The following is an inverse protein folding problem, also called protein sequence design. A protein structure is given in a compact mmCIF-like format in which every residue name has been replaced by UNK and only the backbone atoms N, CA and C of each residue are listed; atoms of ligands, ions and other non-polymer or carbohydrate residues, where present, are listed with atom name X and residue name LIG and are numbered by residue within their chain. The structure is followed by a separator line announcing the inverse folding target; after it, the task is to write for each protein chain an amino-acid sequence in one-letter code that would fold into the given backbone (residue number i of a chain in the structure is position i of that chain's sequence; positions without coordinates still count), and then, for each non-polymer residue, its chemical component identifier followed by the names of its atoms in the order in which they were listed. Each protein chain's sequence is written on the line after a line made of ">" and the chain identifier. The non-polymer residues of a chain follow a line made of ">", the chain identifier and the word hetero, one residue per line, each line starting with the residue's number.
data_IF_665804998381
#
_entry.id   IF_665804998381
#
_cell.length_a   1.000
_cell.length_b   1.000
_cell.length_c   1.000
_cell.angle_alpha   90.00
_cell.angle_beta   90.00
_cell.angle_gamma   90.00
#
_symmetry.space_group_name_H-M   'P 1'
#
loop_
_entity.id
_entity.type
_entity.pdbx_description
1 polymer ?
#
# COMPACT_ATOMS: atom_id res chain seq x y z
N UNK A 1 36.19 29.62 -22.14
CA UNK A 1 34.89 29.00 -22.71
C UNK A 1 34.83 27.97 -21.80
N UNK A 2 34.44 28.11 -20.46
CA UNK A 2 33.77 27.13 -20.08
C UNK A 2 31.92 26.98 -20.75
N UNK A 3 32.03 25.19 -20.22
CA UNK A 3 30.62 24.46 -21.12
C UNK A 3 30.25 24.81 -19.64
N UNK A 4 28.87 25.04 -19.37
CA UNK A 4 27.77 25.58 -18.16
C UNK A 4 26.99 24.19 -18.92
N UNK A 5 26.99 22.77 -18.25
CA UNK A 5 26.37 21.89 -18.40
C UNK A 5 25.56 22.00 -17.03
N UNK A 6 24.08 22.82 -17.25
CA UNK A 6 22.87 22.67 -16.52
C UNK A 6 22.71 20.97 -16.49
N UNK A 7 22.56 20.39 -15.46
CA UNK A 7 21.51 18.75 -15.03
C UNK A 7 20.32 19.48 -14.57
N UNK A 8 19.16 19.45 -15.90
CA UNK A 8 17.71 19.44 -15.49
C UNK A 8 17.54 18.22 -14.32
N UNK A 9 17.55 18.07 -13.06
CA UNK A 9 16.89 17.73 -11.98
C UNK A 9 15.51 17.57 -12.51
N UNK A 10 15.48 16.00 -13.44
CA UNK A 10 14.45 15.43 -13.59
C UNK A 10 13.09 15.40 -12.52
N UNK A 11 12.15 15.98 -12.40
CA UNK A 11 11.25 15.54 -11.18
C UNK A 11 10.27 14.45 -11.72
N UNK A 12 10.78 13.16 -11.19
CA UNK A 12 10.47 11.87 -11.13
C UNK A 12 9.73 12.30 -9.71
N UNK A 13 8.50 12.18 -9.72
CA UNK A 13 7.16 12.36 -9.39
C UNK A 13 7.25 10.69 -8.57
N UNK A 14 7.74 10.07 -7.87
CA UNK A 14 7.91 8.79 -7.59
C UNK A 14 6.99 8.27 -7.47
N UNK A 15 6.83 6.93 -8.56
CA UNK A 15 5.45 6.51 -9.04
C UNK A 15 4.65 5.81 -7.42
N UNK A 16 5.27 5.96 -6.26
CA UNK A 16 4.73 4.57 -4.98
C UNK A 16 4.04 6.55 -4.62
N UNK A 17 5.01 7.36 -4.47
CA UNK A 17 4.33 8.44 -3.94
C UNK A 17 2.89 9.13 -4.66
N UNK A 18 2.98 9.10 -6.01
CA UNK A 18 1.85 8.92 -6.94
C UNK A 18 0.64 7.51 -6.37
N UNK A 19 1.03 6.82 -6.78
CA UNK A 19 0.15 5.55 -6.14
C UNK A 19 -0.49 5.60 -4.76
N UNK A 20 0.26 6.13 -3.75
CA UNK A 20 -0.04 6.13 -2.25
C UNK A 20 -1.12 7.56 -2.37
N UNK A 21 -0.78 8.58 -2.97
CA UNK A 21 -1.51 9.86 -3.32
C UNK A 21 -3.20 9.95 -4.00
N UNK A 22 -2.94 8.89 -4.94
CA UNK A 22 -3.90 8.29 -5.94
C UNK A 22 -4.77 7.79 -5.05
N UNK A 23 -4.54 6.64 -4.57
CA UNK A 23 -5.21 5.83 -3.39
C UNK A 23 -6.08 6.81 -2.66
N UNK A 24 -5.26 7.65 -1.50
CA UNK A 24 -5.43 8.34 -0.93
C UNK A 24 -7.07 9.72 -1.33
N UNK A 25 -6.36 10.09 -3.06
CA UNK A 25 -7.49 10.94 -3.35
C UNK A 25 -8.48 10.29 -4.01
N UNK A 26 -8.62 9.39 -4.40
CA UNK A 26 -9.63 8.26 -4.89
C UNK A 26 -10.57 8.03 -4.22
N UNK A 27 -10.22 7.47 -2.66
CA UNK A 27 -11.28 7.28 -1.65
C UNK A 27 -11.52 8.43 -1.30
N UNK A 28 -11.51 9.85 -1.17
CA UNK A 28 -11.94 10.63 -0.88
C UNK A 28 -12.96 11.03 -1.81
N UNK A 29 -12.83 11.18 -2.91
CA UNK A 29 -14.01 10.83 -4.27
C UNK A 29 -14.88 9.67 -3.84
N UNK A 30 -14.22 8.51 -3.46
CA UNK A 30 -15.16 7.34 -3.55
C UNK A 30 -15.95 7.07 -2.07
N UNK A 31 -15.50 7.53 -1.24
CA UNK A 31 -16.50 7.90 0.13
C UNK A 31 -18.17 8.03 -0.35
N UNK A 32 -18.01 8.90 -1.36
CA UNK A 32 -19.61 9.01 -1.77
C UNK A 32 -20.57 7.79 -2.41
N UNK A 33 -19.80 6.70 -2.18
CA UNK A 33 -20.54 5.29 -2.80
C UNK A 33 -20.88 4.10 -1.57
N UNK A 34 -21.31 4.88 -0.63
CA UNK A 34 -22.15 3.93 0.46
C UNK A 34 -22.77 3.36 -0.23
N UNK A 35 -22.65 1.54 -0.92
CA UNK A 35 -24.21 1.16 -1.06
C UNK A 35 -23.88 -0.58 -1.58
N UNK A 36 -22.39 -0.96 -1.51
CA UNK A 36 -22.38 -2.53 -2.17
C UNK A 36 -21.28 -3.27 -0.88
N UNK A 37 -21.51 -3.14 0.13
CA UNK A 37 -20.70 -4.17 1.61
C UNK A 37 -22.00 -4.73 2.49
N UNK A 38 -23.16 -4.71 2.07
CA UNK A 38 -24.66 -5.16 3.19
C UNK A 38 -24.52 -6.57 3.53
N UNK A 39 -24.12 -7.43 2.08
CA UNK A 39 -24.39 -8.50 1.83
C UNK A 39 -23.77 -9.90 2.58
N UNK A 40 -22.53 -9.55 3.10
CA UNK A 40 -21.41 -10.55 3.65
C UNK A 40 -21.24 -10.67 5.00
N UNK A 41 -21.84 -9.42 5.71
CA UNK A 41 -21.03 -9.16 7.24
C UNK A 41 -22.33 -9.48 8.08
N UNK A 42 -22.65 -11.07 8.31
CA UNK A 42 -23.15 -11.61 9.40
C UNK A 42 -21.86 -12.63 10.17
N UNK A 43 -21.63 -12.38 11.57
CA UNK A 43 -20.60 -13.42 12.26
C UNK A 43 -19.52 -13.55 12.47
N UNK A 44 -18.69 -12.01 12.02
CA UNK A 44 -17.40 -12.08 12.43
C UNK A 44 -17.55 -11.02 13.60
N UNK A 45 -16.37 -10.94 14.72
CA UNK A 45 -16.74 -9.84 15.28
C UNK A 45 -15.40 -8.95 15.02
N UNK A 46 -16.38 -7.44 14.68
CA UNK A 46 -15.28 -6.80 14.08
C UNK A 46 -14.33 -5.99 14.78
N UNK A 47 -13.29 -6.11 14.40
CA UNK A 47 -11.75 -6.12 15.42
C UNK A 47 -12.41 -4.70 15.49
N UNK A 48 -12.18 -4.12 16.81
CA UNK A 48 -12.23 -2.91 17.30
C UNK A 48 -10.85 -2.41 17.17
N UNK A 49 -10.91 -1.27 15.52
CA UNK A 49 -9.82 -0.25 15.46
C UNK A 49 -9.69 0.32 16.68
N UNK A 50 -8.24 -0.42 17.54
CA UNK A 50 -7.81 0.32 18.14
C UNK A 50 -7.44 1.74 18.03
N UNK A 51 -8.02 3.26 18.15
CA UNK A 51 -7.70 3.79 17.48
C UNK A 51 -7.46 4.63 18.69
N UNK A 52 -5.59 5.46 18.60
CA UNK A 52 -5.05 6.01 20.36
C UNK A 52 -5.79 7.07 20.20
N UNK A 53 -5.60 7.48 21.34
CA UNK A 53 -6.12 8.98 22.14
C UNK A 53 -5.30 10.03 21.24
N UNK A 54 -6.41 11.28 21.01
CA UNK A 54 -5.87 12.53 20.60
C UNK A 54 -5.20 13.15 21.72
N UNK A 55 -4.59 14.67 21.40
CA UNK A 55 -3.79 14.72 20.11
C UNK A 55 -2.55 14.09 19.70
N UNK A 56 -2.43 13.39 18.62
CA UNK A 56 -0.70 13.69 18.41
C UNK A 56 -0.27 14.47 17.98
N UNK A 57 0.36 15.42 19.04
CA UNK A 57 1.83 16.13 19.15
C UNK A 57 3.11 14.95 18.43
N UNK A 58 3.08 14.81 16.82
CA UNK A 58 3.98 13.83 16.19
C UNK A 58 5.31 14.43 16.15
N UNK A 59 6.10 14.40 16.93
CA UNK A 59 7.48 14.28 16.65
C UNK A 59 8.16 13.63 15.47
N UNK A 60 9.03 14.28 14.83
CA UNK A 60 9.63 13.42 13.53
C UNK A 60 10.21 11.68 14.23
N UNK A 61 10.47 11.39 15.61
CA UNK A 61 10.52 10.25 16.09
C UNK A 61 9.35 9.01 16.05
N UNK A 62 8.17 9.59 16.62
CA UNK A 62 6.66 8.72 16.62
C UNK A 62 6.46 8.68 15.16
N UNK A 63 6.58 9.86 14.15
CA UNK A 63 6.32 9.40 12.78
C UNK A 63 7.27 8.70 12.07
N UNK A 64 8.44 8.45 12.38
CA UNK A 64 9.06 7.44 12.24
C UNK A 64 8.61 6.00 12.41
N UNK A 65 8.96 5.98 14.30
CA UNK A 65 7.98 4.54 14.65
C UNK A 65 6.89 4.11 13.82
N UNK A 66 5.50 5.45 13.92
CA UNK A 66 4.49 4.68 13.25
C UNK A 66 4.75 4.26 12.05
N UNK A 67 5.96 4.77 10.66
CA UNK A 67 5.45 3.91 9.57
C UNK A 67 6.66 2.75 9.79
N UNK A 68 7.46 2.84 10.71
CA UNK A 68 8.68 1.57 10.65
C UNK A 68 8.00 0.18 11.55
N UNK A 69 6.69 0.60 11.84
CA UNK A 69 5.54 -0.34 12.46
C UNK A 69 4.53 -0.69 11.45
N UNK A 70 4.08 0.15 11.08
CA UNK A 70 2.78 0.34 9.56
C UNK A 70 2.99 -0.27 8.95
N UNK A 71 4.17 -0.04 8.37
CA UNK A 71 4.72 -0.96 6.89
C UNK A 71 6.08 -1.39 6.85
N UNK A 72 5.89 -2.63 7.92
CA UNK A 72 6.86 -3.32 7.92
C UNK A 72 7.31 -3.87 6.50
N UNK A 73 6.11 -4.65 5.70
CA UNK A 73 6.54 -5.10 4.14
C UNK A 73 7.39 -4.37 3.46
N UNK A 74 7.55 -2.97 3.63
CA UNK A 74 8.51 -1.93 2.55
C UNK A 74 9.90 -2.30 3.21
N UNK A 75 10.90 -2.01 2.37
CA UNK A 75 12.74 -1.94 2.64
C UNK A 75 12.37 -0.91 3.36
N UNK A 76 13.63 -0.41 4.04
CA UNK A 76 14.25 0.51 5.29
C UNK A 76 14.38 1.89 3.76
N UNK A 77 14.91 1.69 2.83
CA UNK A 77 15.16 3.03 2.03
C UNK A 77 13.42 3.27 1.48
N UNK A 78 12.50 2.56 1.37
CA UNK A 78 11.27 2.78 1.07
C UNK A 78 10.56 3.47 2.30
N UNK A 79 10.51 3.01 3.35
CA UNK A 79 10.13 3.70 4.62
C UNK A 79 10.55 5.22 4.75
N UNK A 80 11.92 5.39 4.36
CA UNK A 80 12.51 6.82 4.57
C UNK A 80 11.64 7.60 3.26
N UNK A 81 11.58 7.03 2.47
CA UNK A 81 11.03 7.96 1.41
C UNK A 81 9.16 8.54 1.89
N UNK A 82 8.76 7.32 2.17
CA UNK A 82 7.29 7.72 2.87
C UNK A 82 7.58 8.84 4.22
N UNK A 83 8.52 8.32 4.89
CA UNK A 83 8.85 9.62 5.91
C UNK A 83 8.99 10.65 5.24
N UNK A 84 9.71 11.37 4.47
CA UNK A 84 10.58 12.43 4.08
C UNK A 84 8.95 12.97 3.23
N UNK A 85 8.25 12.17 2.32
CA UNK A 85 6.92 12.64 2.11
C UNK A 85 5.98 13.07 3.12
N UNK A 86 5.49 12.22 3.50
CA UNK A 86 4.25 12.78 4.73
C UNK A 86 5.21 13.50 5.46
N UNK A 87 6.31 14.20 6.15
CA UNK A 87 6.57 15.25 6.47
C UNK A 87 7.11 16.24 5.68
N UNK A 88 7.09 16.07 4.34
CA UNK A 88 6.87 17.00 3.77
C UNK A 88 5.11 17.78 3.68
N UNK A 89 4.44 16.93 3.62
CA UNK A 89 2.94 17.27 3.71
C UNK A 89 2.31 18.08 4.84
N UNK A 90 3.04 17.73 5.82
CA UNK A 90 2.77 18.01 7.50
C UNK A 90 3.25 19.37 7.72
N UNK A 91 4.74 19.49 7.06
CA UNK A 91 5.05 20.60 7.08
C UNK A 91 4.75 21.94 5.71
N UNK A 92 3.81 21.56 4.91
CA UNK A 92 3.01 22.58 3.97
C UNK A 92 2.23 23.56 4.84
N UNK A 93 2.25 24.71 4.83
CA UNK A 93 1.34 25.70 5.36
C UNK A 93 -0.12 25.97 5.72
N UNK A 94 -0.04 25.53 3.90
CA UNK A 94 -1.17 25.17 3.57
C UNK A 94 -2.51 24.03 3.99
N UNK A 95 -1.75 22.87 4.60
CA UNK A 95 -2.33 21.70 5.58
C UNK A 95 -2.04 21.81 6.75
N UNK A 96 -1.84 23.42 7.49
CA UNK A 96 -1.81 23.40 8.39
C UNK A 96 -2.77 23.31 9.80
N UNK A 97 -4.38 23.46 9.19
CA UNK A 97 -5.62 23.58 9.68
C UNK A 97 -5.92 21.87 9.18
N UNK A 98 -5.23 21.39 8.82
CA UNK A 98 -5.71 19.67 8.43
C UNK A 98 -4.46 18.96 9.01
N UNK A 99 -3.74 19.32 9.57
CA UNK A 99 -2.60 18.56 10.12
C UNK A 99 -2.74 17.42 11.20
N UNK A 100 -3.95 17.67 11.86
CA UNK A 100 -4.15 16.96 13.05
C UNK A 100 -5.14 15.26 12.41
N UNK A 101 -5.65 16.33 11.30
CA UNK A 101 -6.63 15.44 10.87
C UNK A 101 -5.85 14.30 10.15
N UNK A 102 -4.73 14.71 9.09
CA UNK A 102 -4.12 14.03 8.19
C UNK A 102 -2.73 12.87 8.77
N UNK A 103 -2.43 13.46 10.39
CA UNK A 103 -2.20 12.46 11.17
C UNK A 103 -2.55 11.51 11.71
N UNK A 104 -3.80 11.52 12.00
CA UNK A 104 -5.06 10.65 12.71
C UNK A 104 -4.94 9.81 11.66
N UNK A 105 -5.30 10.29 9.94
CA UNK A 105 -5.85 9.56 9.22
C UNK A 105 -4.43 8.59 9.03
N UNK A 106 -3.18 8.97 8.93
CA UNK A 106 -1.81 8.61 8.33
C UNK A 106 -1.94 6.73 9.92
N UNK A 107 -2.18 7.48 11.22
CA UNK A 107 -1.96 6.17 12.27
C UNK A 107 -2.82 5.20 12.13
N UNK A 108 -4.33 5.69 11.61
CA UNK A 108 -5.36 4.96 11.31
C UNK A 108 -5.11 3.92 10.35
N UNK A 109 -4.55 4.59 8.93
CA UNK A 109 -3.86 3.45 7.88
C UNK A 109 -2.90 2.63 8.26
N UNK A 110 -2.00 3.40 8.78
CA UNK A 110 -0.78 2.25 9.22
C UNK A 110 -0.98 1.20 9.78
N UNK A 111 -2.38 1.45 10.79
CA UNK A 111 -2.41 0.15 11.80
C UNK A 111 -2.77 -0.59 11.11
N UNK A 112 -4.04 -0.11 10.67
CA UNK A 112 -4.90 -1.18 9.20
C UNK A 112 -3.61 -2.15 8.48
N UNK A 113 -2.87 -1.55 7.69
CA UNK A 113 -2.11 -2.21 7.16
C UNK A 113 -1.39 -3.18 7.79
N UNK A 114 -0.66 -2.75 8.74
CA UNK A 114 0.08 -3.49 10.20
C UNK A 114 -1.07 -4.79 10.04
N UNK A 115 -1.88 -4.45 10.62
CA UNK A 115 -2.76 -5.83 10.93
C UNK A 115 -3.44 -6.94 10.09
N UNK A 116 -3.88 -6.19 8.90
CA UNK A 116 -3.48 -6.92 7.61
C UNK A 116 -2.37 -7.87 7.36
N UNK A 117 -1.43 -7.32 6.98
CA UNK A 117 -0.12 -8.07 6.70
C UNK A 117 0.29 -9.07 7.96
N UNK A 118 0.11 -8.69 9.64
CA UNK A 118 -0.10 -10.00 10.57
C UNK A 118 -1.17 -11.16 10.00
N UNK A 119 -2.31 -10.53 10.07
CA UNK A 119 -3.21 -11.63 9.92
C UNK A 119 -3.33 -12.75 8.65
N UNK A 120 -2.65 -12.30 7.19
CA UNK A 120 -1.89 -12.71 6.82
C UNK A 120 -1.07 -13.60 6.42
N UNK A 121 -0.11 -12.91 7.54
CA UNK A 121 1.31 -14.09 8.07
C UNK A 121 0.85 -14.59 8.87
N UNK A 122 0.16 -14.78 9.47
CA UNK A 122 -0.34 -15.84 10.12
C UNK A 122 -1.30 -16.96 9.60
N UNK A 123 -1.66 -16.95 8.76
CA UNK A 123 -2.30 -18.10 7.71
C UNK A 123 -1.32 -19.28 7.90
N UNK A 124 -2.31 -20.27 7.92
CA UNK A 124 -2.00 -21.55 7.28
C UNK A 124 -1.35 -21.83 6.09
N UNK A 125 -0.05 -22.69 5.79
CA UNK A 125 0.54 -22.69 4.20
C UNK A 125 -0.75 -23.01 3.37
N UNK A 126 -2.00 -23.87 3.92
CA UNK A 126 -2.86 -24.26 2.91
C UNK A 126 -3.66 -22.84 3.06
N UNK A 127 -4.11 -22.70 3.77
CA UNK A 127 -5.02 -20.86 3.25
C UNK A 127 -3.89 -19.76 2.14
N UNK A 128 -2.54 -19.70 2.79
CA UNK A 128 -1.77 -18.86 1.53
C UNK A 128 -2.00 -19.56 0.14
N UNK A 129 -1.76 -20.94 -0.06
CA UNK A 129 -1.77 -21.42 -0.77
C UNK A 129 -3.48 -21.48 -1.61
N UNK A 130 -4.39 -21.49 -1.18
CA UNK A 130 -6.01 -21.21 -1.54
C UNK A 130 -6.22 -19.86 -1.91
N UNK A 131 -5.85 -18.80 -1.63
CA UNK A 131 -5.69 -17.26 -1.74
C UNK A 131 -4.84 -17.49 -2.71
N UNK A 132 -3.52 -18.16 -3.38
CA UNK A 132 -2.96 -17.71 -3.98
C UNK A 132 -3.40 -18.46 -5.62
N UNK A 133 -4.28 -19.27 -5.05
CA UNK A 133 -4.71 -20.12 -6.42
C UNK A 133 -5.92 -19.28 -6.77
N UNK A 134 -7.20 -18.68 -5.76
CA UNK A 134 -7.69 -17.71 -6.05
C UNK A 134 -7.39 -16.47 -7.06
N UNK A 135 -6.14 -15.95 -6.50
CA UNK A 135 -6.06 -14.91 -7.16
C UNK A 135 -5.43 -15.36 -8.77
N UNK A 136 -4.89 -16.47 -9.09
CA UNK A 136 -4.54 -16.52 -10.39
C UNK A 136 -5.99 -17.09 -11.20
N UNK A 137 -7.06 -17.09 -10.54
CA UNK A 137 -8.55 -17.46 -11.49
C UNK A 137 -8.83 -15.83 -11.57
N UNK A 138 -8.66 -15.19 -10.69
CA UNK A 138 -8.64 -13.62 -11.05
C UNK A 138 -8.07 -12.83 -12.01
N UNK A 139 -6.49 -13.29 -11.88
CA UNK A 139 -5.62 -12.42 -12.60
C UNK A 139 -5.82 -13.28 -14.31
N UNK A 140 -6.31 -14.32 -14.46
CA UNK A 140 -6.51 -14.55 -15.58
C UNK A 140 -7.84 -14.39 -16.06
N UNK A 141 -8.87 -13.63 -15.43
CA UNK A 141 -9.67 -12.82 -16.06
C UNK A 141 -9.42 -11.48 -16.40
N UNK A 142 -8.29 -10.64 -16.11
CA UNK A 142 -7.83 -9.41 -16.39
C UNK A 142 -7.19 -9.35 -17.59
N UNK A 143 -7.47 -8.09 -18.20
CA UNK A 143 -6.91 -7.89 -19.66
C UNK A 143 -5.14 -8.12 -19.73
N UNK A 144 -4.47 -8.20 -20.76
CA UNK A 144 -3.03 -8.72 -20.67
C UNK A 144 -2.53 -7.29 -20.28
N UNK A 145 -2.76 -6.10 -20.66
CA UNK A 145 -2.19 -4.66 -20.06
C UNK A 145 -2.27 -4.41 -18.27
N UNK A 146 -3.35 -4.88 -17.73
CA UNK A 146 -3.66 -5.09 -16.34
C UNK A 146 -2.83 -6.13 -15.50
N UNK A 147 -2.97 -7.07 -16.94
CA UNK A 147 -1.74 -8.30 -16.05
C UNK A 147 -0.66 -7.99 -15.98
N UNK A 148 0.30 -7.36 -16.82
CA UNK A 148 1.24 -6.63 -16.57
C UNK A 148 1.84 -6.05 -15.89
N UNK A 149 0.99 -5.07 -16.04
CA UNK A 149 0.73 -3.67 -14.64
C UNK A 149 0.74 -4.67 -13.13
N UNK A 150 -0.06 -5.96 -12.78
CA UNK A 150 -0.01 -6.22 -11.32
C UNK A 150 1.25 -6.79 -11.14
N UNK A 151 1.26 -7.86 -12.01
CA UNK A 151 2.74 -8.41 -12.07
C UNK A 151 3.98 -7.54 -11.53
N UNK A 152 4.11 -6.45 -12.34
CA UNK A 152 4.97 -5.13 -11.78
C UNK A 152 4.85 -4.70 -10.20
N UNK A 153 3.49 -4.73 -9.78
CA UNK A 153 3.68 -4.14 -8.54
C UNK A 153 3.71 -4.84 -7.36
N UNK A 154 3.38 -6.43 -8.22
CA UNK A 154 3.89 -7.68 -7.15
C UNK A 154 5.28 -7.96 -6.40
N UNK A 155 6.14 -7.15 -7.84
CA UNK A 155 7.16 -7.45 -7.92
C UNK A 155 8.15 -6.14 -7.40
N UNK A 156 7.40 -5.36 -7.28
CA UNK A 156 8.28 -4.20 -6.51
C UNK A 156 8.05 -4.06 -5.54
N UNK A 157 7.13 -5.15 -4.74
CA UNK A 157 6.91 -5.14 -2.91
C UNK A 157 6.37 -4.47 -2.37
N UNK A 158 6.09 -3.52 -3.08
CA UNK A 158 5.09 -2.40 -2.18
C UNK A 158 3.97 -2.80 -1.64
N UNK A 159 3.16 -3.64 -2.19
CA UNK A 159 1.79 -4.76 -1.46
C UNK A 159 2.20 -4.95 -0.52
N UNK A 160 1.23 -4.84 0.64
CA UNK A 160 1.56 -5.44 2.01
C UNK A 160 0.97 -6.74 2.59
N UNK A 161 1.49 -7.31 1.08
CA UNK A 161 1.28 -8.81 1.78
C UNK A 161 2.77 -9.75 2.33
N UNK A 162 2.85 -10.00 2.94
CA UNK A 162 4.01 -10.95 3.59
C UNK A 162 4.63 -11.92 2.28
N UNK A 163 5.95 -11.84 2.52
CA UNK A 163 6.94 -12.41 1.16
C UNK A 163 6.33 -13.45 0.81
N UNK A 164 6.43 -14.62 1.97
CA UNK A 164 6.12 -16.22 1.22
C UNK A 164 4.75 -16.33 0.33
N UNK A 165 3.83 -15.14 0.56
CA UNK A 165 2.52 -14.94 0.21
C UNK A 165 2.28 -14.36 -1.13
N UNK A 166 3.63 -13.43 -1.22
CA UNK A 166 3.69 -12.74 -2.64
C UNK A 166 4.66 -13.56 -3.61
N UNK A 167 5.05 -14.66 -3.35
CA UNK A 167 6.65 -15.41 -3.95
C UNK A 167 5.07 -16.85 -4.35
N UNK A 168 4.50 -16.56 -3.41
CA UNK A 168 3.32 -17.81 -4.32
C UNK A 168 2.54 -17.32 -5.48
N UNK A 169 2.03 -16.09 -5.47
CA UNK A 169 0.88 -15.29 -6.12
C UNK A 169 1.79 -15.28 -7.16
N UNK A 170 2.93 -14.62 -7.13
CA UNK A 170 4.14 -14.41 -8.57
C UNK A 170 4.37 -15.59 -9.12
N UNK A 171 4.86 -16.45 -8.33
CA UNK A 171 4.67 -18.43 -9.00
C UNK A 171 3.41 -18.69 -9.94
N UNK A 172 2.16 -18.10 -9.53
CA UNK A 172 1.10 -18.83 -10.12
C UNK A 172 0.82 -17.68 -10.96
N UNK A 173 0.67 -16.24 -11.34
CA UNK A 173 0.99 -15.49 -12.55
C UNK A 173 2.31 -15.59 -13.09
N UNK A 174 2.90 -16.61 -13.25
CA UNK A 174 4.32 -16.79 -14.08
C UNK A 174 3.81 -17.55 -14.64
N UNK A 175 3.40 -19.03 -14.41
CA UNK A 175 2.64 -19.85 -14.86
C UNK A 175 1.68 -19.81 -15.93
N UNK A 176 0.89 -18.51 -15.39
CA UNK A 176 -0.28 -18.32 -16.62
C UNK A 176 -0.05 -17.68 -17.77
N UNK A 177 1.64 -17.00 -17.49
CA UNK A 177 1.88 -16.15 -18.88
C UNK A 177 2.61 -16.77 -19.61
N UNK A 178 3.45 -18.33 -18.95
CA UNK A 178 4.04 -19.17 -20.19
C UNK A 178 3.15 -19.96 -20.66
N UNK A 179 1.79 -20.14 -20.16
CA UNK A 179 0.96 -20.51 -20.68
C UNK A 179 0.12 -19.90 -22.00
N UNK A 180 0.20 -18.83 -21.50
CA UNK A 180 -0.18 -17.94 -22.25
C UNK A 180 0.94 -17.48 -23.70
N UNK A 181 2.20 -17.94 -24.14
CA UNK A 181 3.02 -17.55 -24.78
C UNK A 181 3.23 -18.69 -25.66
N UNK A 182 2.87 -20.17 -25.22
CA UNK A 182 3.73 -20.57 -26.20
C UNK A 182 1.93 -21.06 -27.20
N UNK A 183 3.04 -21.22 -28.22
CA UNK A 183 2.58 -21.45 -29.41
C UNK A 183 1.34 -22.67 -29.88
#
# INVERSE_FOLDING_TARGET
>A
MLLALWPSVAFAVDPLTLFLLRMLRDQIISSGIETAIEGVQRNEPQPVLVIPPAPYDLDDRKLRTLIDEGFVHLSSAQREEVFASVKRVLSDPKNAAMRPYLVQELAIKASAVRQAHERLTNLSQAQKRAIAAEARTEYEKLPPDERRQMFQVLQSGVVPLPRDLNEMILAEFGSVQAMAGAP
#
